data_IF_496957480809
#
_entry.id   IF_496957480809
#
_cell.length_a   1.000
_cell.length_b   1.000
_cell.length_c   1.000
_cell.angle_alpha   90.00
_cell.angle_beta   90.00
_cell.angle_gamma   90.00
#
_symmetry.space_group_name_H-M   'P 1'
#
loop_
_entity.id
_entity.type
_entity.pdbx_description
1 polymer ?
#
# COMPACT_ATOMS: atom_id res chain seq x y z
N UNK A 1 0.12 -20.58 -11.25
CA UNK A 1 0.37 -19.11 -11.45
C UNK A 1 1.24 -17.97 -11.48
N UNK A 2 1.80 -17.13 -12.12
CA UNK A 2 2.96 -16.37 -12.13
C UNK A 2 2.98 -15.00 -11.17
N UNK A 3 3.55 -14.85 -10.11
CA UNK A 3 3.72 -13.80 -9.63
C UNK A 3 4.96 -12.84 -9.70
N UNK A 4 4.82 -11.74 -9.68
CA UNK A 4 6.00 -11.00 -9.78
C UNK A 4 5.77 -10.03 -8.37
N UNK A 5 6.56 -9.58 -7.96
CA UNK A 5 7.74 -8.81 -6.79
C UNK A 5 7.63 -7.33 -7.37
N UNK A 6 7.47 -6.02 -6.61
CA UNK A 6 7.98 -5.04 -7.32
C UNK A 6 8.38 -4.26 -5.72
N UNK A 7 9.63 -3.52 -5.47
CA UNK A 7 9.91 -3.03 -4.36
C UNK A 7 10.49 -1.59 -5.11
N UNK A 8 9.79 -0.01 -4.54
CA UNK A 8 10.48 0.88 -4.95
C UNK A 8 11.18 1.28 -4.06
N UNK A 9 12.53 2.46 -4.80
CA UNK A 9 13.25 2.59 -3.27
C UNK A 9 14.03 4.02 -4.08
N UNK A 10 13.83 4.29 -2.55
CA UNK A 10 14.13 5.96 -2.71
C UNK A 10 15.70 6.16 -2.05
N UNK A 11 16.43 6.76 -2.30
CA UNK A 11 17.67 7.17 -1.24
C UNK A 11 18.48 5.89 -0.52
N UNK A 12 19.31 6.04 -0.14
CA UNK A 12 20.08 5.08 0.23
C UNK A 12 19.77 4.58 1.90
N UNK A 13 19.05 4.96 1.96
CA UNK A 13 18.37 4.68 3.65
C UNK A 13 17.10 3.07 3.42
N UNK A 14 16.23 3.51 2.27
CA UNK A 14 15.64 3.11 1.71
C UNK A 14 16.27 1.57 0.99
N UNK A 15 17.52 1.71 0.55
CA UNK A 15 18.35 0.87 0.15
C UNK A 15 18.76 -0.15 1.02
N UNK A 16 19.39 0.57 2.04
CA UNK A 16 19.65 -0.61 3.55
C UNK A 16 18.65 -1.32 3.61
N UNK A 17 17.43 -0.86 3.73
CA UNK A 17 15.80 -1.62 4.57
C UNK A 17 15.71 -2.85 3.85
N UNK A 18 15.86 -2.38 1.96
CA UNK A 18 15.68 -3.42 1.41
C UNK A 18 16.35 -4.79 1.96
N UNK A 19 17.37 -5.07 2.39
CA UNK A 19 18.66 -5.78 2.90
C UNK A 19 17.87 -6.84 3.46
N UNK A 20 16.77 -6.52 4.22
CA UNK A 20 16.03 -7.30 5.24
C UNK A 20 14.70 -8.03 4.69
N UNK A 21 14.21 -7.09 3.59
CA UNK A 21 13.00 -7.13 2.85
C UNK A 21 13.02 -8.17 2.11
N UNK A 22 14.07 -8.00 0.80
CA UNK A 22 13.87 -8.30 -0.41
C UNK A 22 14.37 -10.05 -0.58
N UNK A 23 15.35 -10.25 0.27
CA UNK A 23 15.32 -11.69 0.38
C UNK A 23 14.43 -12.69 0.62
N UNK A 24 13.48 -12.63 1.92
CA UNK A 24 11.99 -12.67 2.16
C UNK A 24 11.08 -12.88 1.21
N UNK A 25 11.12 -11.53 0.34
CA UNK A 25 9.63 -11.46 -0.21
C UNK A 25 10.39 -12.51 -2.14
N UNK A 26 11.67 -12.43 -2.56
CA UNK A 26 12.14 -13.01 -3.24
C UNK A 26 12.16 -14.47 -3.23
N UNK A 27 12.02 -15.20 -2.27
CA UNK A 27 11.44 -16.57 -2.22
C UNK A 27 10.02 -17.02 -2.59
N UNK A 28 9.27 -15.80 -2.59
CA UNK A 28 8.02 -16.13 -2.49
C UNK A 28 7.40 -15.82 -3.32
N UNK A 29 8.54 -15.15 -4.63
CA UNK A 29 8.18 -14.62 -5.84
C UNK A 29 8.80 -15.15 -7.29
N UNK A 30 8.13 -15.55 -8.72
CA UNK A 30 8.71 -15.72 -9.76
C UNK A 30 9.59 -14.90 -10.67
N UNK A 31 9.46 -13.59 -10.11
CA UNK A 31 10.39 -12.67 -10.55
C UNK A 31 9.85 -11.06 -9.58
N UNK A 32 11.15 -10.57 -9.50
CA UNK A 32 11.38 -9.60 -8.82
C UNK A 32 11.82 -8.20 -9.47
N UNK A 33 11.31 -7.12 -9.05
CA UNK A 33 11.71 -5.74 -10.10
C UNK A 33 11.86 -5.12 -8.87
N UNK A 34 13.28 -4.39 -8.75
CA UNK A 34 13.81 -3.13 -7.95
C UNK A 34 13.22 -1.82 -8.67
N UNK A 35 12.71 -0.92 -8.37
CA UNK A 35 12.54 0.39 -8.93
C UNK A 35 13.27 1.31 -8.62
N UNK A 36 14.09 1.59 -9.20
CA UNK A 36 15.49 2.98 -8.24
C UNK A 36 15.03 4.17 -8.53
N UNK A 37 14.73 4.72 -7.18
CA UNK A 37 14.15 5.72 -7.65
C UNK A 37 14.78 7.23 -7.92
N UNK A 38 15.44 7.60 -9.14
CA UNK A 38 16.81 8.84 -9.05
C UNK A 38 17.97 8.61 -8.14
N UNK A 39 18.98 9.23 -9.12
CA UNK A 39 20.50 9.14 -8.70
C UNK A 39 20.71 8.72 -7.15
N UNK A 40 21.56 7.27 -7.45
CA UNK A 40 21.61 7.03 -5.72
C UNK A 40 21.23 6.45 -4.87
N UNK A 41 19.61 5.61 -5.56
CA UNK A 41 18.74 4.86 -5.58
C UNK A 41 18.88 3.07 -5.36
N UNK A 42 20.32 3.04 -6.49
CA UNK A 42 19.96 1.72 -6.61
C UNK A 42 20.56 0.97 -5.32
N UNK A 43 19.88 -0.11 -5.18
CA UNK A 43 20.81 -1.28 -4.01
C UNK A 43 21.85 -1.40 -4.83
N UNK A 44 22.94 -1.68 -3.87
CA UNK A 44 24.18 -2.44 -3.70
C UNK A 44 23.80 -4.48 -3.47
N UNK A 45 24.29 -5.21 -4.44
CA UNK A 45 24.59 -6.82 -4.09
C UNK A 45 23.16 -6.87 -4.06
N UNK A 46 22.52 -6.33 -5.20
CA UNK A 46 21.56 -7.64 -5.61
C UNK A 46 21.58 -9.23 -6.51
N UNK A 47 20.48 -9.96 -6.16
CA UNK A 47 20.86 -11.15 -6.61
C UNK A 47 20.85 -10.78 -8.07
N UNK A 48 21.49 -11.86 -9.40
CA UNK A 48 21.85 -11.04 -10.74
C UNK A 48 19.86 -11.57 -11.41
N UNK A 49 19.14 -12.44 -10.95
CA UNK A 49 18.04 -12.53 -11.57
C UNK A 49 16.89 -11.56 -11.21
N UNK A 50 17.17 -10.40 -10.23
CA UNK A 50 16.56 -9.29 -9.90
C UNK A 50 16.59 -8.38 -10.77
N UNK A 51 15.71 -7.97 -11.08
CA UNK A 51 15.22 -6.70 -12.63
C UNK A 51 15.57 -5.40 -11.58
N UNK A 52 16.25 -4.48 -12.46
CA UNK A 52 16.39 -3.02 -11.50
C UNK A 52 16.01 -1.94 -12.88
N UNK A 53 14.92 -1.32 -12.45
CA UNK A 53 14.63 -0.20 -13.19
C UNK A 53 15.23 1.01 -13.07
N UNK A 54 15.83 2.13 -13.35
CA UNK A 54 16.18 3.12 -12.81
C UNK A 54 15.52 4.20 -13.53
N UNK A 55 15.07 5.41 -12.44
CA UNK A 55 14.93 6.98 -12.85
C UNK A 55 16.47 7.79 -13.08
N UNK A 56 16.11 8.68 -13.99
CA UNK A 56 17.25 9.45 -13.90
C UNK A 56 16.95 10.39 -13.16
N UNK A 57 15.90 10.75 -12.45
CA UNK A 57 15.20 11.85 -11.09
C UNK A 57 13.82 10.84 -10.84
N UNK A 58 14.13 11.54 -9.43
CA UNK A 58 13.03 11.15 -8.28
C UNK A 58 11.74 11.16 -8.97
N UNK A 59 10.54 10.41 -9.12
CA UNK A 59 9.19 10.60 -9.55
C UNK A 59 8.15 9.90 -7.99
N UNK A 60 7.06 10.35 -8.28
CA UNK A 60 6.65 9.88 -7.55
C UNK A 60 6.13 8.63 -7.06
N UNK A 61 5.40 7.93 -5.72
CA UNK A 61 5.62 6.54 -5.67
C UNK A 61 4.86 5.47 -6.72
N UNK A 62 3.18 6.11 -6.86
CA UNK A 62 2.46 5.57 -7.78
C UNK A 62 3.11 5.31 -9.68
N UNK A 63 3.69 6.73 -9.61
CA UNK A 63 4.76 6.30 -11.32
C UNK A 63 5.57 5.52 -10.86
N UNK A 64 6.29 5.18 -9.47
CA UNK A 64 7.51 4.30 -9.87
C UNK A 64 6.73 2.81 -9.86
N UNK A 65 5.50 2.75 -9.01
CA UNK A 65 4.97 1.12 -8.96
C UNK A 65 4.21 0.98 -10.13
N UNK A 66 3.91 1.87 -11.24
CA UNK A 66 3.76 1.55 -12.49
C UNK A 66 4.75 1.07 -13.53
N UNK A 67 5.62 1.53 -12.80
CA UNK A 67 7.14 1.37 -13.94
C UNK A 67 7.73 -0.01 -13.34
N UNK A 68 7.41 -0.54 -12.40
CA UNK A 68 7.58 -1.55 -12.30
C UNK A 68 6.92 -2.89 -12.51
N UNK A 69 5.75 -2.64 -12.04
CA UNK A 69 4.62 -3.32 -12.79
C UNK A 69 4.82 -3.57 -14.44
N UNK A 70 5.21 -2.22 -15.34
CA UNK A 70 5.11 -2.29 -16.24
C UNK A 70 6.78 -3.23 -17.32
N UNK A 71 7.31 -3.48 -16.01
CA UNK A 71 8.90 -4.64 -16.27
C UNK A 71 8.07 -6.08 -16.17
N UNK A 72 7.10 -6.72 -15.46
CA UNK A 72 6.26 -7.62 -14.49
C UNK A 72 5.42 -8.10 -15.68
N UNK A 73 5.18 -9.69 -15.70
CA UNK A 73 4.60 -10.56 -16.57
C UNK A 73 3.57 -11.11 -15.51
N UNK A 74 3.09 -11.57 -14.04
CA UNK A 74 2.91 -12.46 -13.28
C UNK A 74 1.35 -12.27 -13.47
N UNK A 75 0.38 -13.09 -13.15
CA UNK A 75 -0.99 -12.98 -13.14
C UNK A 75 -1.49 -12.29 -11.93
N UNK A 76 -0.93 -12.08 -10.82
CA UNK A 76 -0.48 -10.99 -9.46
C UNK A 76 1.09 -10.50 -9.69
N UNK A 77 0.24 -9.38 -8.61
CA UNK A 77 1.72 -8.11 -8.47
C UNK A 77 1.55 -8.10 -7.30
N UNK A 78 2.84 -8.51 -6.49
CA UNK A 78 2.60 -7.80 -5.07
C UNK A 78 3.71 -6.83 -4.85
N UNK A 79 2.98 -5.44 -4.47
CA UNK A 79 3.94 -4.22 -4.20
C UNK A 79 4.53 -4.25 -2.33
N UNK A 80 6.07 -4.03 -2.45
CA UNK A 80 6.46 -4.17 -1.11
C UNK A 80 6.86 -2.75 -0.88
N UNK A 81 6.97 -2.44 0.44
CA UNK A 81 7.97 -1.27 1.12
C UNK A 81 9.13 -1.75 0.94
N UNK A 82 10.13 -1.18 1.09
CA UNK A 82 11.40 -1.97 1.35
C UNK A 82 11.56 -2.46 3.40
N UNK A 83 10.80 -1.57 4.08
CA UNK A 83 10.67 -2.08 5.47
C UNK A 83 9.45 -2.87 5.86
N UNK A 84 8.56 -3.39 4.80
CA UNK A 84 7.96 -4.61 4.93
C UNK A 84 8.43 -6.18 4.94
N UNK A 85 8.90 -6.98 5.73
CA UNK A 85 9.31 -8.09 5.85
C UNK A 85 8.21 -9.01 5.95
N UNK A 86 7.60 -10.08 4.49
CA UNK A 86 6.86 -10.75 4.78
C UNK A 86 7.11 -12.25 5.22
N UNK A 87 6.65 -12.71 6.30
CA UNK A 87 6.73 -13.91 6.88
C UNK A 87 6.34 -15.26 5.88
N UNK A 88 7.44 -16.33 5.99
CA UNK A 88 7.33 -17.65 5.17
C UNK A 88 5.39 -17.40 4.84
N UNK A 89 5.58 -18.38 3.18
CA UNK A 89 4.10 -17.99 2.74
C UNK A 89 3.32 -17.09 2.59
N UNK A 90 3.62 -15.87 3.17
CA UNK A 90 2.89 -14.98 3.03
C UNK A 90 2.44 -14.74 1.66
N UNK A 91 2.91 -14.89 0.67
CA UNK A 91 2.16 -14.47 -0.40
C UNK A 91 1.57 -15.92 -1.34
N UNK A 92 2.14 -16.85 -1.07
CA UNK A 92 0.96 -18.24 -0.96
C UNK A 92 -0.02 -17.83 -0.44
N UNK A 93 0.15 -17.60 1.04
CA UNK A 93 -1.92 -17.36 1.08
C UNK A 93 -2.90 -16.20 0.35
N UNK A 94 -1.86 -15.01 0.23
CA UNK A 94 -2.82 -14.19 -0.53
C UNK A 94 -2.86 -14.31 -1.75
N UNK A 95 -2.25 -15.44 -2.34
CA UNK A 95 -2.65 -16.32 -3.70
C UNK A 95 -3.91 -16.85 -3.57
N UNK A 96 -3.53 -17.59 -2.57
CA UNK A 96 -4.42 -18.69 -3.00
C UNK A 96 -5.91 -18.38 -2.27
N UNK A 97 -5.85 -17.26 -1.31
CA UNK A 97 -7.14 -16.54 -1.19
C UNK A 97 -7.77 -15.68 -2.19
N UNK A 98 -7.04 -15.34 -3.52
CA UNK A 98 -7.38 -14.43 -4.21
C UNK A 98 -7.80 -15.46 -5.21
N UNK A 99 -7.23 -16.50 -5.98
CA UNK A 99 -8.04 -18.02 -6.45
C UNK A 99 -9.16 -17.91 -6.05
N UNK A 100 -9.37 -18.37 -4.72
CA UNK A 100 -10.74 -19.17 -3.74
C UNK A 100 -11.74 -18.22 -4.26
N UNK A 101 -11.49 -16.46 -4.71
CA UNK A 101 -12.07 -15.67 -4.44
C UNK A 101 -12.42 -14.60 -5.99
N UNK A 102 -12.77 -14.86 -7.11
CA UNK A 102 -12.48 -14.34 -8.36
C UNK A 102 -12.82 -12.80 -8.79
N UNK A 103 -13.65 -12.25 -7.49
CA UNK A 103 -13.84 -10.69 -7.31
C UNK A 103 -12.62 -10.13 -6.64
N UNK A 104 -11.81 -11.22 -5.85
CA UNK A 104 -10.35 -10.15 -5.28
C UNK A 104 -9.76 -9.83 -6.17
N UNK A 105 -9.53 -8.13 -5.99
CA UNK A 105 -8.67 -7.15 -7.41
C UNK A 105 -8.02 -7.06 -6.15
N UNK A 106 -7.54 -6.77 -4.97
CA UNK A 106 -6.08 -6.68 -3.69
C UNK A 106 -6.45 -7.25 -2.84
N UNK A 107 -5.44 -7.96 -2.17
CA UNK A 107 -5.38 -8.68 -1.10
C UNK A 107 -4.29 -8.25 -0.14
N UNK A 108 -4.49 -8.05 0.99
CA UNK A 108 -3.26 -7.42 1.67
C UNK A 108 -3.43 -8.20 3.27
N UNK A 109 -1.87 -8.74 3.38
CA UNK A 109 -1.89 -8.96 4.56
C UNK A 109 -2.12 -8.34 6.16
N UNK A 110 -2.08 -8.99 7.21
CA UNK A 110 -1.95 -8.39 8.70
C UNK A 110 -0.34 -8.03 8.76
N UNK A 111 -0.52 -6.99 9.14
CA UNK A 111 0.87 -6.48 9.16
C UNK A 111 0.88 -6.31 11.08
N UNK A 112 2.29 -6.11 11.36
CA UNK A 112 2.63 -6.07 12.54
C UNK A 112 3.85 -5.30 12.91
N UNK A 113 3.93 -4.16 13.93
CA UNK A 113 4.61 -3.04 14.23
C UNK A 113 5.61 -4.34 14.52
N UNK A 114 7.19 -3.40 14.90
CA UNK A 114 8.04 -3.96 15.61
C UNK A 114 7.96 -4.23 17.04
N UNK A 115 7.11 -3.43 17.64
CA UNK A 115 6.55 -4.05 19.20
C UNK A 115 5.41 -5.12 18.99
N UNK A 116 5.29 -5.85 18.29
CA UNK A 116 4.25 -6.97 18.04
C UNK A 116 2.74 -6.80 18.18
N UNK A 117 2.49 -5.39 18.19
CA UNK A 117 0.93 -5.07 18.03
C UNK A 117 0.76 -5.09 16.20
N UNK A 118 -0.96 -5.07 16.39
CA UNK A 118 -1.16 -4.94 15.32
C UNK A 118 -1.11 -3.75 14.73
N UNK A 119 -0.86 -3.31 13.14
CA UNK A 119 -1.00 -2.24 12.93
C UNK A 119 -2.13 -2.19 11.58
N UNK A 120 -2.68 -0.69 12.08
CA UNK A 120 -4.19 -0.50 11.76
C UNK A 120 -4.21 -0.09 10.24
N UNK A 121 -3.71 -1.45 9.14
CA UNK A 121 -3.32 -1.45 7.55
C UNK A 121 -4.75 -1.85 7.27
N UNK A 122 -5.90 -1.70 7.62
CA UNK A 122 -7.33 -2.16 6.92
C UNK A 122 -8.35 -1.01 7.34
N UNK A 123 -8.91 -0.37 6.47
CA UNK A 123 -9.19 0.95 6.71
C UNK A 123 -10.65 1.17 5.85
N UNK A 124 -11.95 1.76 6.36
CA UNK A 124 -12.87 2.51 5.76
C UNK A 124 -12.75 3.86 5.09
N UNK A 125 -13.13 3.98 4.15
CA UNK A 125 -12.50 5.18 2.89
C UNK A 125 -13.21 6.22 3.81
N UNK A 126 -12.21 7.07 4.07
CA UNK A 126 -11.94 8.54 4.75
C UNK A 126 -12.92 9.40 4.34
N UNK A 127 -13.55 10.33 5.21
CA UNK A 127 -14.76 10.79 5.27
C UNK A 127 -13.74 12.48 5.39
N UNK A 128 -14.22 13.37 4.46
CA UNK A 128 -13.95 14.92 4.53
C UNK A 128 -13.89 15.35 6.25
N UNK A 129 -14.95 15.22 6.97
CA UNK A 129 -15.07 15.46 8.46
C UNK A 129 -14.22 14.74 9.02
N UNK A 130 -13.85 13.55 9.04
CA UNK A 130 -12.72 12.90 9.45
C UNK A 130 -11.22 13.49 9.21
N UNK A 131 -11.19 13.58 7.89
CA UNK A 131 -9.76 13.49 7.72
C UNK A 131 -9.55 15.44 8.08
N UNK A 132 -10.25 16.24 8.28
CA UNK A 132 -9.88 17.11 9.12
C UNK A 132 -10.17 17.41 10.18
N UNK A 133 -10.73 16.50 11.10
CA UNK A 133 -10.46 16.06 12.83
C UNK A 133 -9.20 15.67 12.77
N UNK A 134 -8.80 14.57 11.70
CA UNK A 134 -7.35 13.89 12.18
C UNK A 134 -6.15 14.89 12.25
N UNK A 135 -6.16 15.94 10.73
CA UNK A 135 -5.60 16.74 10.81
C UNK A 135 -5.05 18.11 11.56
N UNK A 136 -5.66 18.20 12.53
CA UNK A 136 -5.61 19.39 13.12
C UNK A 136 -5.36 19.02 14.84
N UNK A 137 -5.35 19.81 15.27
CA UNK A 137 -4.65 19.68 16.60
C UNK A 137 -6.40 19.18 17.97
N UNK A 138 -6.95 19.35 16.84
CA UNK A 138 -8.41 18.71 17.27
C UNK A 138 -8.20 17.61 18.14
N UNK A 139 -7.30 16.59 17.55
CA UNK A 139 -7.55 15.38 17.44
C UNK A 139 -6.70 15.01 18.74
N UNK A 140 -6.09 15.68 19.34
CA UNK A 140 -5.74 15.72 21.09
C UNK A 140 -6.45 16.31 22.41
N UNK A 141 -7.82 16.39 21.70
CA UNK A 141 -8.22 17.20 22.70
C UNK A 141 -9.79 16.20 22.68
N UNK A 142 -9.82 15.41 21.77
CA UNK A 142 -10.81 14.11 21.90
C UNK A 142 -10.14 12.69 21.97
N UNK A 143 -10.38 11.73 23.00
CA UNK A 143 -10.26 10.02 22.83
C UNK A 143 -10.79 9.86 21.46
N UNK A 144 -9.90 8.80 21.00
CA UNK A 144 -10.37 8.03 19.79
C UNK A 144 -11.77 8.08 19.88
N UNK A 145 -12.24 9.12 19.04
CA UNK A 145 -14.47 9.11 18.57
C UNK A 145 -14.30 7.81 17.75
N UNK A 146 -15.88 7.65 18.13
CA UNK A 146 -16.66 6.53 17.67
C UNK A 146 -15.97 6.38 15.90
N UNK A 147 -16.05 7.36 15.28
CA UNK A 147 -15.45 7.84 13.49
C UNK A 147 -13.98 7.00 13.63
N UNK A 148 -13.17 7.10 14.40
CA UNK A 148 -11.85 6.72 14.38
C UNK A 148 -11.79 5.05 14.70
N UNK A 149 -12.18 4.81 15.78
CA UNK A 149 -12.79 3.29 15.75
C UNK A 149 -13.32 2.54 14.09
N UNK A 150 -14.03 3.39 13.38
CA UNK A 150 -14.83 2.99 12.36
C UNK A 150 -13.65 2.93 11.34
N UNK A 151 -12.79 3.79 10.96
CA UNK A 151 -12.50 4.00 9.97
C UNK A 151 -11.17 3.11 9.88
N UNK A 152 -10.55 2.88 11.43
CA UNK A 152 -9.33 2.13 11.61
C UNK A 152 -9.66 0.45 11.82
N UNK A 153 -11.34 0.01 11.14
CA UNK A 153 -11.91 -0.90 11.55
C UNK A 153 -11.33 -1.39 13.09
N UNK A 154 -11.09 -1.08 14.18
CA UNK A 154 -10.67 -1.17 15.15
C UNK A 154 -11.38 -2.30 16.03
N UNK A 155 -12.74 -2.10 15.74
CA UNK A 155 -13.73 -3.05 16.42
C UNK A 155 -14.12 -4.47 15.55
N UNK A 156 -13.53 -4.86 14.90
CA UNK A 156 -13.14 -5.58 13.44
C UNK A 156 -12.64 -7.11 13.81
N UNK A 157 -13.37 -8.24 13.41
CA UNK A 157 -12.09 -9.56 13.51
C UNK A 157 -10.87 -9.05 13.30
N UNK A 158 -10.00 -10.11 14.33
CA UNK A 158 -8.75 -10.04 13.71
C UNK A 158 -8.20 -11.18 13.32
N UNK A 159 -9.08 -12.37 13.18
CA UNK A 159 -8.87 -13.54 12.97
C UNK A 159 -9.23 -14.11 11.43
N UNK A 160 -10.42 -13.29 11.20
CA UNK A 160 -10.97 -13.77 9.98
C UNK A 160 -10.94 -12.51 8.57
N UNK A 161 -10.60 -13.28 7.14
CA UNK A 161 -10.80 -12.52 6.56
C UNK A 161 -11.87 -10.92 6.29
N UNK A 162 -11.86 -10.43 6.10
CA UNK A 162 -12.27 -8.89 5.98
C UNK A 162 -12.20 -8.10 5.05
N UNK A 163 -13.69 -8.23 4.15
CA UNK A 163 -13.51 -7.39 2.98
C UNK A 163 -13.70 -5.91 3.38
N UNK A 164 -12.57 -4.91 3.15
CA UNK A 164 -12.31 -3.54 3.59
C UNK A 164 -12.71 -2.68 2.14
N UNK A 165 -12.44 -1.32 2.88
CA UNK A 165 -12.30 -0.37 1.72
C UNK A 165 -11.49 -0.18 0.77
N UNK A 166 -10.23 -0.08 1.84
CA UNK A 166 -8.49 0.16 1.51
C UNK A 166 -7.89 -0.31 2.63
N UNK A 167 -6.43 -0.44 1.99
CA UNK A 167 -5.35 -1.28 2.84
C UNK A 167 -4.17 -0.17 2.45
N UNK A 168 -3.75 -0.08 3.58
CA UNK A 168 -1.81 0.55 3.36
C UNK A 168 -1.33 -0.13 2.28
N UNK A 169 -0.73 0.80 1.51
CA UNK A 169 -0.32 0.36 -0.15
C UNK A 169 1.44 -0.01 0.45
N UNK A 170 1.82 -0.43 1.36
CA UNK A 170 3.10 -1.08 1.77
C UNK A 170 3.64 -2.17 1.54
N UNK A 171 2.43 -3.42 1.72
CA UNK A 171 2.43 -4.55 1.06
C UNK A 171 1.18 -4.80 0.43
N UNK A 172 0.64 -4.93 -0.33
CA UNK A 172 -0.41 -5.07 -1.53
C UNK A 172 -0.32 -6.74 -2.62
N UNK A 173 -0.99 -7.70 -2.60
CA UNK A 173 -0.89 -8.42 -4.04
C UNK A 173 -2.04 -7.82 -4.75
N UNK A 174 -1.92 -7.75 -5.98
CA UNK A 174 -3.12 -7.27 -6.87
C UNK A 174 -3.34 -8.35 -8.06
N UNK A 175 -4.36 -8.44 -8.31
CA UNK A 175 -4.65 -9.15 -9.53
C UNK A 175 -4.53 -8.67 -11.12
N UNK A 176 -3.69 -8.92 -12.01
CA UNK A 176 -3.33 -7.86 -13.14
C UNK A 176 -4.52 -7.51 -13.64
N UNK A 177 -5.04 -8.57 -14.10
CA UNK A 177 -6.72 -8.56 -14.54
C UNK A 177 -7.42 -6.83 -13.87
N UNK A 178 -7.66 -6.76 -12.95
CA UNK A 178 -7.86 -5.81 -12.08
C UNK A 178 -7.23 -4.58 -12.24
N UNK A 179 -5.78 -4.49 -12.57
CA UNK A 179 -4.67 -3.45 -12.47
C UNK A 179 -5.21 -2.50 -13.94
N UNK A 180 -4.82 -3.80 -15.28
CA UNK A 180 -5.49 -3.22 -16.60
C UNK A 180 -6.75 -3.16 -16.87
N UNK A 181 -7.97 -3.24 -16.38
CA UNK A 181 -8.83 -2.76 -16.16
C UNK A 181 -9.00 -1.25 -15.61
N UNK A 182 -8.45 -0.92 -14.56
CA UNK A 182 -8.44 0.36 -13.92
C UNK A 182 -7.50 1.41 -14.47
N UNK A 183 -6.77 0.85 -15.48
CA UNK A 183 -5.36 1.39 -15.77
C UNK A 183 -4.27 1.40 -14.82
N UNK A 184 -4.23 0.89 -13.91
CA UNK A 184 -3.10 0.83 -12.82
C UNK A 184 -3.43 1.93 -11.80
N UNK A 185 -2.02 2.56 -10.78
CA UNK A 185 -1.95 3.06 -10.25
C UNK A 185 -1.94 4.86 -10.75
N UNK A 186 -2.81 5.88 -9.87
CA UNK A 186 -2.94 7.51 -10.44
C UNK A 186 -1.59 7.87 -10.57
N UNK A 187 -0.74 8.29 -11.35
CA UNK A 187 0.61 8.66 -11.63
C UNK A 187 0.32 9.95 -10.98
N UNK A 188 -0.38 10.60 -11.02
CA UNK A 188 -0.89 12.74 -10.94
C UNK A 188 -0.89 12.11 -9.08
N UNK A 189 -1.07 11.14 -7.75
CA UNK A 189 -0.55 11.17 -6.61
C UNK A 189 1.04 10.93 -6.92
N UNK A 190 1.50 11.96 -5.85
CA UNK A 190 3.08 11.86 -5.28
C UNK A 190 3.17 11.30 -4.66
N UNK A 191 2.81 11.36 -3.72
CA UNK A 191 2.56 9.96 -2.25
C UNK A 191 1.30 10.80 -1.83
N UNK A 192 1.29 9.44 -1.03
CA UNK A 192 -0.29 9.12 0.09
C UNK A 192 -1.78 9.42 -0.50
N UNK A 193 -2.58 8.77 0.02
CA UNK A 193 -3.84 8.82 -0.70
C UNK A 193 -4.16 7.82 -1.99
N UNK A 194 -3.03 7.59 -2.59
CA UNK A 194 -2.62 6.93 -4.18
C UNK A 194 -3.89 5.24 -3.74
N UNK A 195 -3.07 4.55 -2.37
CA UNK A 195 -4.11 3.34 -2.45
C UNK A 195 -4.78 3.55 -2.12
N UNK A 196 -5.94 4.52 -1.50
CA UNK A 196 -7.07 4.91 -1.51
C UNK A 196 -7.96 5.39 -2.88
N UNK A 197 -7.18 5.48 -3.46
CA UNK A 197 -7.76 5.93 -5.06
C UNK A 197 -7.57 4.78 -5.64
N UNK A 198 -6.91 3.92 -5.41
CA UNK A 198 -6.58 2.38 -6.02
C UNK A 198 -8.03 1.91 -5.81
N UNK A 199 -8.06 1.55 -4.63
CA UNK A 199 -8.83 0.69 -3.89
C UNK A 199 -10.26 1.09 -4.19
N UNK A 200 -10.50 3.11 -4.36
CA UNK A 200 -12.02 3.35 -4.72
C UNK A 200 -11.61 2.90 -6.37
N UNK A 201 -11.33 3.22 -7.10
CA UNK A 201 -11.61 2.42 -8.31
C UNK A 201 -11.63 1.22 -8.88
N UNK A 202 -10.90 0.14 -7.82
CA UNK A 202 -11.35 -1.08 -7.70
C UNK A 202 -12.63 -1.28 -7.67
N UNK A 203 -13.09 -0.57 -6.45
CA UNK A 203 -14.56 -0.82 -6.30
C UNK A 203 -15.97 -0.58 -6.82
N UNK A 204 -15.26 0.79 -8.06
CA UNK A 204 -16.09 1.51 -8.86
C UNK A 204 -16.36 0.25 -10.34
N UNK A 205 -15.56 -0.05 -10.47
CA UNK A 205 -14.90 -1.84 -11.60
C UNK A 205 -15.75 -2.96 -10.75
N UNK A 206 -16.20 -2.97 -9.42
CA UNK A 206 -16.98 -4.19 -9.12
C UNK A 206 -15.89 -5.10 -8.39
N UNK A 207 -13.87 -5.07 -8.30
CA UNK A 207 -13.31 -5.83 -7.49
C UNK A 207 -13.47 -5.47 -6.28
N UNK A 208 -13.17 -6.27 -5.38
CA UNK A 208 -13.21 -6.35 -4.05
C UNK A 208 -11.91 -6.32 -3.41
N UNK A 209 -11.83 -5.96 -2.30
CA UNK A 209 -10.48 -5.25 -1.22
C UNK A 209 -10.64 -6.43 -0.05
N UNK A 210 -9.49 -7.31 0.12
CA UNK A 210 -9.62 -8.20 1.04
C UNK A 210 -8.38 -7.90 2.29
N UNK A 211 -8.59 -7.89 3.48
CA UNK A 211 -7.79 -8.34 4.60
C UNK A 211 -7.80 -9.52 4.83
N UNK A 212 -6.09 -10.53 4.66
CA UNK A 212 -6.40 -11.59 4.52
C UNK A 212 -5.28 -12.00 5.77
N UNK A 213 -5.66 -12.22 7.48
CA UNK A 213 -4.98 -12.32 8.63
C UNK A 213 -4.08 -13.54 8.63
N UNK A 214 -4.03 -14.53 7.75
CA UNK A 214 -3.40 -15.79 7.95
C UNK A 214 -1.85 -14.81 6.84
N UNK A 215 -2.26 -14.11 5.94
CA UNK A 215 -0.70 -13.55 5.65
C UNK A 215 -0.32 -12.81 6.76
N UNK A 216 0.86 -12.76 7.02
CA UNK A 216 2.07 -11.66 7.94
C UNK A 216 3.00 -10.94 7.31
N UNK A 217 2.81 -9.84 7.63
CA UNK A 217 4.16 -8.93 7.35
C UNK A 217 4.53 -8.22 8.17
N UNK A 218 5.83 -8.30 8.42
CA UNK A 218 6.24 -7.01 9.77
C UNK A 218 6.61 -6.12 8.96
N UNK A 219 6.27 -4.90 9.74
CA UNK A 219 6.56 -3.50 8.98
C UNK A 219 6.74 -2.38 10.00
N UNK A 220 7.98 -1.78 9.38
CA UNK A 220 8.31 -0.20 10.30
C UNK A 220 7.73 0.41 10.13
N UNK A 221 6.71 0.82 10.67
CA UNK A 221 5.76 2.34 10.52
C UNK A 221 6.64 3.11 11.12
N UNK A 222 6.94 4.15 10.60
CA UNK A 222 7.61 5.29 10.85
C UNK A 222 6.82 6.36 11.37
N UNK A 223 5.36 6.43 11.19
CA UNK A 223 4.28 7.58 11.39
C UNK A 223 4.80 8.95 11.53
N UNK A 224 5.53 9.19 10.49
CA UNK A 224 6.28 10.74 10.42
C UNK A 224 5.66 11.35 9.85
N UNK A 225 3.86 11.46 9.64
CA UNK A 225 3.04 12.51 9.16
C UNK A 225 2.19 12.72 10.64
N UNK A 226 2.23 11.71 11.60
CA UNK A 226 1.42 11.82 12.99
C UNK A 226 2.47 12.64 13.86
N UNK A 227 3.55 12.88 13.79
CA UNK A 227 4.30 13.29 14.44
C UNK A 227 4.29 15.09 14.80
N UNK A 228 4.59 15.59 13.56
CA UNK A 228 4.28 16.98 13.03
C UNK A 228 3.32 17.76 11.92
N UNK A 229 2.59 18.70 12.48
CA UNK A 229 1.49 19.28 11.92
C UNK A 229 1.85 20.38 10.64
N UNK A 230 3.24 21.18 10.69
CA UNK A 230 3.82 21.70 9.48
C UNK A 230 4.94 20.76 8.85
N UNK A 231 4.35 20.05 8.17
CA UNK A 231 5.94 19.21 7.50
C UNK A 231 5.23 19.51 5.63
N UNK A 232 6.57 19.04 4.64
CA UNK A 232 5.95 19.20 3.51
C UNK A 232 5.39 17.66 3.22
N UNK A 233 5.41 16.78 3.99
CA UNK A 233 4.37 15.39 3.64
C UNK A 233 2.81 15.70 4.52
N UNK A 234 2.68 17.08 5.35
CA UNK A 234 1.43 17.12 5.10
C UNK A 234 0.58 18.14 4.06
N UNK A 235 1.24 18.68 3.40
CA UNK A 235 0.86 19.39 2.68
C UNK A 235 0.95 18.66 0.94
N UNK A 236 1.76 17.52 1.01
CA UNK A 236 1.39 16.79 -0.28
C UNK A 236 -0.03 15.71 0.05
N UNK A 237 -0.23 15.57 1.24
CA UNK A 237 -1.41 14.53 1.99
C UNK A 237 -2.31 15.64 1.65
N UNK A 238 -3.13 16.80 1.52
CA UNK A 238 -3.59 17.92 1.66
C UNK A 238 -3.75 17.61 0.09
N UNK A 239 -2.70 17.78 -0.82
CA UNK A 239 -2.72 18.41 -2.39
C UNK A 239 -3.79 16.45 -2.79
N UNK A 240 -3.06 15.45 -2.02
CA UNK A 240 -3.21 14.39 -2.93
C UNK A 240 -4.98 14.15 -2.48
N UNK A 241 -5.33 14.51 -1.12
CA UNK A 241 -6.67 14.68 -0.81
C UNK A 241 -7.28 15.46 -1.95
N UNK A 242 -7.11 16.45 -2.09
CA UNK A 242 -7.93 17.89 -2.81
C UNK A 242 -8.02 16.99 -4.12
N UNK A 243 -6.79 15.58 -4.46
CA UNK A 243 -7.01 15.51 -6.27
C UNK A 243 -7.88 14.74 -6.05
N UNK A 244 -7.88 13.60 -5.00
CA UNK A 244 -9.10 12.60 -4.82
C UNK A 244 -10.59 13.23 -4.79
N UNK A 245 -10.85 13.91 -3.97
CA UNK A 245 -12.22 14.59 -3.80
C UNK A 245 -12.63 15.43 -5.41
N UNK A 246 -11.88 15.83 -5.94
CA UNK A 246 -11.61 16.40 -7.29
C UNK A 246 -11.88 15.56 -8.24
N UNK A 247 -11.66 14.35 -8.41
CA UNK A 247 -11.72 12.55 -9.46
C UNK A 247 -12.59 12.19 -8.62
N UNK A 248 -13.43 12.22 -7.41
CA UNK A 248 -14.88 11.42 -6.87
C UNK A 248 -15.18 12.37 -6.12
N UNK A 249 -15.97 13.54 -6.75
CA UNK A 249 -16.79 14.53 -6.06
C UNK A 249 -18.00 14.16 -5.44
N UNK A 250 -18.37 12.72 -5.59
CA UNK A 250 -19.28 11.63 -4.62
C UNK A 250 -19.22 11.75 -3.50
N UNK A 251 -17.25 11.30 -2.89
CA UNK A 251 -17.11 11.07 -1.81
C UNK A 251 -17.19 12.49 -0.92
N UNK A 252 -17.72 13.97 -1.60
CA UNK A 252 -17.66 15.29 -0.54
C UNK A 252 -18.58 14.99 0.57
N UNK A 253 -19.74 14.37 0.07
CA UNK A 253 -20.63 14.01 1.08
C UNK A 253 -21.14 12.59 1.60
N UNK A 254 -20.31 11.72 1.20
CA UNK A 254 -20.02 10.67 1.81
C UNK A 254 -19.87 10.62 3.26
N UNK A 255 -21.01 10.47 4.18
CA UNK A 255 -20.84 10.25 5.60
C UNK A 255 -20.66 8.47 6.27
N UNK A 256 -20.32 7.73 5.33
CA UNK A 256 -19.78 6.47 5.23
C UNK A 256 -18.74 6.27 4.16
#
# INVERSE_FOLDING_TARGET
>A
MKVSGVFVVTGPGEAELLSTSLPELHTQVDELVVVANGPGSRPRDLPDDVRVVENDRALGFSANVNKGIAATSGEYVVISNPDAVPEPDCVRGLVSFADAHPRCGIAGPKMINPDGTLQASRRSFPTVGGTIVRRTPLRSLFPPLRWQRRHYLLDAPVDEPLQVDTMLGAFLLMRRAMLDEIGGWDAGYKLYVEDIDLSYRAMKAGWERWWVPDAVVHHEYQAVIDKHFLTRRNLWHLQAMVRFLRKHPERLFALR
#
